data_IF_235833848782
#
_entry.id   IF_235833848782
#
_cell.length_a   1.000
_cell.length_b   1.000
_cell.length_c   1.000
_cell.angle_alpha   90.00
_cell.angle_beta   90.00
_cell.angle_gamma   90.00
#
_symmetry.space_group_name_H-M   'P 1'
#
loop_
_entity.id
_entity.type
_entity.pdbx_description
1 polymer ?
#
# COMPACT_ATOMS: atom_id res chain seq x y z
N UNK A 1 67.82 -17.73 35.17
CA UNK A 1 67.53 -18.31 34.27
C UNK A 1 65.67 -17.64 34.30
N UNK A 2 65.32 -16.81 33.64
CA UNK A 2 64.21 -16.25 33.49
C UNK A 2 63.12 -17.47 33.61
N UNK A 3 61.90 -17.35 34.24
CA UNK A 3 60.44 -18.22 33.76
C UNK A 3 59.47 -17.60 34.23
N UNK A 4 59.85 -16.18 33.59
CA UNK A 4 58.53 -15.36 32.78
C UNK A 4 57.12 -15.59 31.83
N UNK A 5 56.14 -16.51 32.57
CA UNK A 5 54.82 -16.58 32.18
C UNK A 5 54.47 -15.54 32.08
N UNK A 6 54.11 -14.88 30.81
CA UNK A 6 53.57 -13.86 30.49
C UNK A 6 51.95 -14.47 30.98
N UNK A 7 51.43 -14.11 31.96
CA UNK A 7 50.13 -13.19 32.19
C UNK A 7 49.78 -11.81 31.48
N UNK A 8 48.84 -12.16 30.39
CA UNK A 8 48.51 -10.97 29.32
C UNK A 8 47.69 -9.99 31.03
N UNK A 9 48.54 -8.67 31.31
CA UNK A 9 47.78 -7.69 31.87
C UNK A 9 46.43 -7.13 31.07
N UNK A 10 44.93 -6.53 31.35
CA UNK A 10 44.25 -6.36 30.70
C UNK A 10 43.52 -7.24 28.46
N UNK A 11 42.78 -7.84 29.28
CA UNK A 11 42.22 -7.90 28.09
C UNK A 11 40.77 -9.29 27.86
N UNK A 12 39.54 -8.57 28.00
CA UNK A 12 39.17 -8.40 28.29
C UNK A 12 37.58 -7.22 28.17
N UNK A 13 37.40 -6.47 27.35
CA UNK A 13 36.80 -5.64 27.49
C UNK A 13 35.59 -6.87 26.90
N UNK A 14 34.51 -6.68 27.87
CA UNK A 14 33.21 -7.20 27.91
C UNK A 14 32.46 -5.97 26.74
N UNK A 15 32.94 -6.37 25.23
CA UNK A 15 32.41 -5.28 23.92
C UNK A 15 31.06 -5.81 25.02
N UNK A 16 29.61 -5.23 24.87
CA UNK A 16 28.02 -5.49 25.19
C UNK A 16 27.81 -6.19 23.66
N UNK A 17 26.86 -7.27 24.20
CA UNK A 17 26.28 -7.78 23.26
C UNK A 17 25.40 -7.30 22.13
N UNK A 18 25.92 -5.96 21.72
CA UNK A 18 25.03 -4.99 20.86
C UNK A 18 25.01 -5.72 19.55
N UNK A 19 25.75 -6.57 19.13
CA UNK A 19 26.09 -7.03 18.02
C UNK A 19 24.66 -8.00 17.54
N UNK A 20 24.62 -8.92 18.92
CA UNK A 20 23.43 -9.85 19.01
C UNK A 20 21.66 -9.68 19.22
N UNK A 21 22.12 -8.36 19.79
CA UNK A 21 20.76 -7.26 20.21
C UNK A 21 20.06 -6.64 18.90
N UNK A 22 21.74 -6.13 18.17
CA UNK A 22 21.06 -5.55 16.16
C UNK A 22 20.32 -7.27 15.73
N UNK A 23 20.85 -8.11 15.95
CA UNK A 23 20.71 -9.14 14.67
C UNK A 23 18.88 -9.27 15.26
N UNK A 24 18.33 -10.06 16.28
CA UNK A 24 17.39 -9.94 17.42
C UNK A 24 16.06 -9.13 16.53
N UNK A 25 16.63 -7.16 16.60
CA UNK A 25 15.71 -6.67 16.45
C UNK A 25 15.59 -6.28 15.23
N UNK A 26 16.67 -6.64 14.32
CA UNK A 26 16.48 -7.40 12.76
C UNK A 26 15.79 -8.14 12.48
N UNK A 27 15.57 -9.41 12.90
CA UNK A 27 14.79 -10.64 12.86
C UNK A 27 12.98 -9.99 12.97
N UNK A 28 13.33 -9.72 14.47
CA UNK A 28 11.85 -8.87 14.41
C UNK A 28 11.30 -7.85 13.33
N UNK A 29 12.30 -7.22 13.05
CA UNK A 29 11.59 -6.12 11.97
C UNK A 29 11.27 -6.23 10.91
N UNK A 30 11.99 -7.49 10.10
CA UNK A 30 11.92 -8.05 9.07
C UNK A 30 10.63 -9.11 8.98
N UNK A 31 10.20 -9.60 10.00
CA UNK A 31 8.90 -10.39 10.11
C UNK A 31 7.71 -9.53 10.45
N UNK A 32 8.33 -8.05 10.93
CA UNK A 32 6.60 -7.28 11.54
C UNK A 32 6.73 -6.87 9.84
N UNK A 33 7.71 -6.57 9.14
CA UNK A 33 7.21 -6.42 7.24
C UNK A 33 6.64 -6.95 6.53
N UNK A 34 7.11 -8.60 6.57
CA UNK A 34 6.98 -9.85 5.94
C UNK A 34 4.94 -9.53 6.37
N UNK A 35 4.63 -9.36 7.76
CA UNK A 35 3.19 -9.17 8.48
C UNK A 35 2.76 -7.96 7.55
N UNK A 36 2.91 -6.66 7.30
CA UNK A 36 2.50 -5.70 6.43
C UNK A 36 2.17 -5.84 5.21
N UNK A 37 3.54 -6.94 4.50
CA UNK A 37 3.08 -7.38 3.50
C UNK A 37 1.70 -8.08 2.92
N UNK A 38 1.89 -9.55 4.16
CA UNK A 38 0.20 -10.62 3.80
C UNK A 38 -0.78 -9.61 4.26
N UNK A 39 -1.03 -8.29 4.83
CA UNK A 39 -1.90 -7.50 5.25
C UNK A 39 -2.42 -6.48 4.25
N UNK A 40 -1.23 -5.90 3.40
CA UNK A 40 -1.58 -5.57 2.43
C UNK A 40 -2.27 -6.71 1.34
N UNK A 41 -1.69 -8.15 0.97
CA UNK A 41 -2.25 -8.78 -0.18
C UNK A 41 -3.60 -9.32 0.27
N UNK A 42 -3.47 -9.40 1.97
CA UNK A 42 -5.32 -9.74 2.21
C UNK A 42 -6.59 -8.70 1.65
N UNK A 43 -6.11 -6.93 1.85
CA UNK A 43 -6.49 -6.51 1.77
C UNK A 43 -6.99 -6.26 0.11
N UNK A 44 -5.93 -6.30 -0.89
CA UNK A 44 -6.13 -6.81 -2.69
C UNK A 44 -7.04 -7.65 -3.18
N UNK A 45 -7.02 -8.82 -2.10
CA UNK A 45 -7.75 -9.81 -2.45
C UNK A 45 -9.41 -9.58 -1.91
N UNK A 46 -9.35 -8.56 -0.70
CA UNK A 46 -10.79 -8.43 -0.16
C UNK A 46 -11.52 -7.50 -1.38
N UNK A 47 -11.11 -6.47 -1.76
CA UNK A 47 -11.14 -5.69 -2.81
C UNK A 47 -11.88 -6.17 -4.13
N UNK A 48 -10.90 -7.23 -4.27
CA UNK A 48 -11.26 -7.81 -5.68
C UNK A 48 -12.83 -8.85 -5.45
N UNK A 49 -13.01 -9.22 -3.93
CA UNK A 49 -14.34 -9.83 -3.18
C UNK A 49 -15.63 -8.65 -3.47
N UNK A 50 -15.38 -7.39 -3.20
CA UNK A 50 -16.09 -6.30 -3.15
C UNK A 50 -16.51 -6.38 -4.64
N UNK A 51 -15.77 -6.17 -5.71
CA UNK A 51 -15.96 -5.52 -7.39
C UNK A 51 -16.69 -6.98 -7.74
N UNK A 52 -16.94 -8.30 -7.14
CA UNK A 52 -17.52 -9.30 -7.76
C UNK A 52 -18.78 -8.81 -6.78
N UNK A 53 -18.87 -8.51 -5.57
CA UNK A 53 -19.97 -8.61 -4.95
C UNK A 53 -21.27 -7.60 -5.50
N UNK A 54 -20.59 -6.64 -6.46
CA UNK A 54 -21.28 -5.52 -7.33
C UNK A 54 -22.09 -6.55 -8.40
N UNK A 55 -21.93 -7.71 -9.05
CA UNK A 55 -22.92 -8.22 -9.93
C UNK A 55 -23.27 -9.98 -8.99
N UNK A 56 -23.24 -9.85 -7.67
CA UNK A 56 -23.89 -10.94 -7.13
C UNK A 56 -23.78 -10.65 -5.21
N UNK A 57 -25.46 -10.43 -4.90
CA UNK A 57 -26.15 -10.06 -3.61
C UNK A 57 -25.99 -10.80 -2.68
N UNK A 58 -24.86 -12.36 -2.72
CA UNK A 58 -24.55 -13.33 -2.15
C UNK A 58 -23.07 -13.12 -1.51
N UNK A 59 -22.94 -11.76 -2.14
CA UNK A 59 -21.87 -11.24 -1.37
C UNK A 59 -21.65 -10.29 -0.61
N UNK A 60 -23.12 -9.71 -0.55
CA UNK A 60 -23.20 -8.55 0.55
C UNK A 60 -22.50 -8.47 1.66
N UNK A 61 -21.34 -7.66 1.96
CA UNK A 61 -20.79 -7.52 3.04
C UNK A 61 -19.29 -7.70 3.05
N UNK A 62 -18.64 -7.62 1.39
CA UNK A 62 -17.40 -7.88 0.80
C UNK A 62 -16.79 -6.16 1.02
N UNK A 63 -17.35 -5.64 0.92
CA UNK A 63 -16.94 -4.02 1.12
C UNK A 63 -16.56 -3.47 2.35
N UNK A 64 -17.40 -3.79 3.54
CA UNK A 64 -16.69 -3.87 4.57
C UNK A 64 -15.30 -4.42 5.23
N UNK A 65 -15.81 -5.78 4.47
CA UNK A 65 -14.59 -6.57 4.86
C UNK A 65 -13.04 -6.18 4.27
N UNK A 66 -13.18 -5.59 2.91
CA UNK A 66 -12.20 -5.22 1.77
C UNK A 66 -11.84 -3.72 2.61
N UNK A 67 -12.84 -2.43 3.46
CA UNK A 67 -12.25 -1.45 3.97
C UNK A 67 -11.70 -2.13 5.42
N UNK A 68 -11.76 -2.85 6.27
CA UNK A 68 -11.48 -3.27 7.16
C UNK A 68 -10.03 -3.95 7.17
N UNK A 69 -9.80 -4.33 5.59
CA UNK A 69 -8.64 -5.08 5.54
C UNK A 69 -7.63 -4.04 5.09
N UNK A 70 -8.15 -2.88 4.43
CA UNK A 70 -6.74 -1.84 3.94
C UNK A 70 -6.86 -1.11 5.20
N UNK A 71 -7.44 -0.69 6.14
CA UNK A 71 -7.31 -0.28 7.36
C UNK A 71 -6.18 -0.58 8.88
N UNK A 72 -6.82 -2.24 8.48
CA UNK A 72 -5.66 -2.97 9.05
C UNK A 72 -3.57 -3.13 8.61
N UNK A 73 -4.11 -3.42 7.00
CA UNK A 73 -2.86 -2.77 6.43
C UNK A 73 -1.89 -1.50 6.42
N UNK A 74 -2.65 -0.28 6.30
CA UNK A 74 -2.49 1.18 6.50
C UNK A 74 -1.64 0.93 8.55
N UNK A 75 -2.76 0.36 9.19
CA UNK A 75 -1.94 1.20 10.50
C UNK A 75 -0.41 -0.04 10.66
N UNK A 76 -0.60 -1.05 10.19
CA UNK A 76 0.22 -2.12 10.13
C UNK A 76 1.79 -1.31 9.77
N UNK A 77 1.37 -0.72 8.53
CA UNK A 77 2.55 -0.06 7.47
C UNK A 77 2.77 1.18 8.34
N UNK A 78 1.80 1.75 8.59
CA UNK A 78 2.28 3.45 9.72
C UNK A 78 3.18 3.01 10.93
N UNK A 79 2.90 1.51 11.75
CA UNK A 79 3.68 1.55 12.93
C UNK A 79 4.72 1.04 12.82
N UNK A 80 5.16 0.02 11.00
CA UNK A 80 6.60 -0.32 11.27
C UNK A 80 7.39 0.74 10.79
N UNK A 81 6.72 1.70 10.16
CA UNK A 81 7.22 3.27 9.16
C UNK A 81 7.86 3.77 10.33
N UNK A 82 7.03 3.74 11.50
CA UNK A 82 7.29 4.63 12.94
C UNK A 82 8.03 4.15 13.82
N UNK A 83 8.42 2.92 13.94
CA UNK A 83 8.68 2.32 14.63
C UNK A 83 10.22 2.16 14.82
N UNK A 84 10.70 3.43 16.02
CA UNK A 84 12.37 3.67 16.08
C UNK A 84 13.04 2.37 16.42
N UNK A 85 12.32 1.45 16.71
CA UNK A 85 13.64 0.53 17.56
C UNK A 85 13.55 -0.07 16.37
N UNK A 86 12.96 -0.52 14.99
CA UNK A 86 13.71 -0.83 13.69
C UNK A 86 14.31 0.11 13.12
N UNK A 87 16.08 -0.44 12.94
CA UNK A 87 17.01 -0.16 12.12
C UNK A 87 16.98 -0.24 10.62
N UNK A 88 16.24 -0.51 9.97
CA UNK A 88 16.37 -1.33 8.81
C UNK A 88 15.87 -0.14 7.86
N UNK A 89 16.58 0.87 7.81
CA UNK A 89 16.13 1.96 6.99
C UNK A 89 15.57 1.52 5.41
N UNK A 90 15.81 0.68 4.73
CA UNK A 90 16.04 0.39 3.41
C UNK A 90 14.41 -0.17 3.74
N UNK A 91 14.36 -1.32 4.26
CA UNK A 91 12.60 -1.51 4.43
C UNK A 91 11.62 -0.87 5.16
N UNK A 92 12.05 0.07 5.68
CA UNK A 92 11.08 0.93 6.14
C UNK A 92 10.73 1.45 5.04
N UNK A 93 11.49 2.02 4.17
CA UNK A 93 11.25 3.02 2.48
C UNK A 93 10.80 1.62 1.90
N UNK A 94 11.02 0.67 1.84
CA UNK A 94 9.91 -0.41 1.20
C UNK A 94 8.22 -0.28 1.81
N UNK A 95 8.14 -0.21 2.82
CA UNK A 95 6.92 -0.02 3.64
C UNK A 95 6.34 1.77 3.53
N UNK A 96 7.43 2.30 3.49
CA UNK A 96 6.71 4.16 3.21
C UNK A 96 6.12 4.10 1.72
N UNK A 97 6.84 2.97 0.51
CA UNK A 97 6.18 2.88 -0.71
C UNK A 97 4.94 2.55 -0.94
N UNK A 98 4.86 1.22 -0.01
CA UNK A 98 3.55 1.06 -0.05
C UNK A 98 2.48 1.62 1.26
N UNK A 99 2.60 2.61 1.74
CA UNK A 99 1.74 3.53 2.70
C UNK A 99 1.38 4.62 0.81
N UNK A 100 2.40 4.57 0.71
CA UNK A 100 1.60 5.89 -0.47
C UNK A 100 0.92 5.79 -1.46
N UNK A 101 1.15 3.58 -1.99
CA UNK A 101 0.20 3.79 -3.29
C UNK A 101 -1.48 3.59 -2.13
N UNK A 102 -1.49 3.49 -0.98
CA UNK A 102 -3.16 3.47 -0.18
C UNK A 102 -3.27 4.94 -0.34
N UNK A 103 -2.37 6.21 -0.11
CA UNK A 103 -2.88 7.34 -0.08
C UNK A 103 -3.08 8.32 -1.87
N UNK A 104 -2.34 7.17 -2.40
CA UNK A 104 -2.53 7.62 -4.17
C UNK A 104 -3.86 7.65 -4.30
N UNK A 105 -4.56 9.01 -4.74
CA UNK A 105 -6.01 8.91 -5.57
C UNK A 105 -6.19 8.87 -7.23
N UNK A 106 -4.68 7.61 -7.64
CA UNK A 106 -4.52 7.58 -8.97
C UNK A 106 -3.59 8.15 -9.62
N UNK A 107 -3.49 9.86 -9.17
CA UNK A 107 -2.72 10.65 -10.11
C UNK A 107 -1.34 10.43 -10.27
N UNK A 108 -0.98 9.78 -8.91
CA UNK A 108 0.54 9.39 -8.94
C UNK A 108 1.24 8.54 -9.81
N UNK A 109 0.29 7.24 -10.23
CA UNK A 109 1.00 5.80 -11.00
C UNK A 109 2.36 5.77 -11.28
N UNK A 110 2.70 7.00 -12.40
CA UNK A 110 4.16 6.67 -12.84
C UNK A 110 5.21 7.43 -11.63
N UNK A 111 4.95 7.31 -10.79
CA UNK A 111 5.67 8.00 -9.82
C UNK A 111 6.27 6.71 -8.71
N UNK A 112 4.72 6.51 -8.78
CA UNK A 112 4.74 4.88 -8.20
C UNK A 112 5.53 3.65 -8.70
N UNK A 113 5.40 3.54 -9.82
CA UNK A 113 6.48 3.00 -11.09
C UNK A 113 7.68 3.22 -10.73
N UNK A 114 8.13 4.25 -10.68
CA UNK A 114 9.42 4.58 -10.69
C UNK A 114 10.21 4.15 -9.40
N UNK A 115 9.31 4.34 -8.23
CA UNK A 115 9.12 4.03 -7.13
C UNK A 115 9.97 2.56 -6.95
N UNK A 116 8.89 1.76 -7.05
CA UNK A 116 8.59 0.18 -7.35
C UNK A 116 10.12 0.09 -8.41
N UNK A 117 10.76 0.59 -9.16
CA UNK A 117 11.76 0.95 -9.97
C UNK A 117 13.16 0.56 -9.28
N UNK A 118 13.04 1.73 -8.26
CA UNK A 118 14.11 1.91 -7.26
C UNK A 118 13.97 0.72 -5.62
N UNK A 119 12.89 0.54 -5.79
CA UNK A 119 12.96 -0.72 -5.05
C UNK A 119 13.84 -2.34 -5.54
N UNK A 120 13.71 -2.32 -6.86
CA UNK A 120 14.27 -3.51 -7.79
C UNK A 120 15.64 -2.98 -7.69
N UNK A 121 15.98 -1.74 -7.95
CA UNK A 121 17.36 -1.57 -8.33
C UNK A 121 18.13 -1.89 -6.87
N UNK A 122 17.90 -1.95 -5.30
CA UNK A 122 18.32 -1.80 -4.53
C UNK A 122 18.29 -3.13 -4.47
N UNK A 123 17.38 -4.28 -4.44
CA UNK A 123 17.29 -5.42 -4.36
C UNK A 123 18.16 -6.11 -5.12
N UNK A 124 18.45 -5.69 -6.46
CA UNK A 124 19.81 -6.14 -6.97
C UNK A 124 20.75 -5.83 -6.51
N UNK A 125 21.21 -4.89 -6.03
CA UNK A 125 22.24 -4.16 -5.30
C UNK A 125 22.60 -5.19 -4.10
N UNK A 126 21.14 -5.35 -3.05
CA UNK A 126 21.75 -5.93 -1.78
C UNK A 126 21.88 -7.71 -2.10
N UNK A 127 21.48 -8.17 -3.16
CA UNK A 127 21.66 -9.71 -2.99
C UNK A 127 22.57 -10.19 -3.65
N UNK A 128 23.39 -8.69 -3.77
CA UNK A 128 25.55 -8.93 -4.36
C UNK A 128 26.20 -8.33 -3.24
N UNK A 129 25.56 -7.70 -2.03
CA UNK A 129 25.55 -7.41 -0.82
C UNK A 129 26.59 -8.68 0.07
N UNK A 130 27.68 -8.27 0.59
CA UNK A 130 28.76 -9.27 1.33
C UNK A 130 27.95 -8.67 2.81
N UNK A 131 27.06 -8.42 2.81
CA UNK A 131 26.41 -7.78 4.42
C UNK A 131 24.69 -9.09 4.39
N UNK A 132 24.31 -10.04 5.30
CA UNK A 132 23.84 -10.56 5.28
C UNK A 132 21.85 -10.04 5.67
N UNK A 133 22.19 -8.93 6.37
CA UNK A 133 21.04 -8.18 6.81
C UNK A 133 20.48 -7.60 5.09
N UNK A 134 20.98 -7.51 4.19
CA UNK A 134 20.76 -6.96 3.10
C UNK A 134 19.99 -7.83 2.54
N UNK A 135 21.07 -8.98 2.33
CA UNK A 135 21.00 -10.49 1.37
C UNK A 135 19.53 -10.77 1.72
N UNK A 136 19.36 -10.81 2.74
CA UNK A 136 17.82 -11.22 3.39
C UNK A 136 16.06 -10.19 3.20
N UNK A 137 17.12 -8.80 3.17
CA UNK A 137 16.02 -7.70 2.81
C UNK A 137 15.66 -7.71 1.08
N UNK A 138 16.43 -8.07 0.36
CA UNK A 138 16.66 -7.96 -1.12
C UNK A 138 15.13 -8.43 -1.40
N UNK A 139 14.80 -9.80 -0.55
CA UNK A 139 13.47 -10.24 -1.37
C UNK A 139 11.79 -9.89 -1.04
N UNK A 140 12.26 -9.48 -0.18
CA UNK A 140 11.27 -8.51 0.57
C UNK A 140 11.26 -7.11 -0.51
N UNK A 141 12.31 -6.70 -0.91
CA UNK A 141 12.26 -5.33 -1.72
C UNK A 141 11.66 -5.49 -3.20
N UNK A 142 12.02 -6.74 -3.56
CA UNK A 142 11.13 -7.55 -4.79
C UNK A 142 9.94 -7.40 -4.69
N UNK A 143 9.53 -8.52 -3.03
CA UNK A 143 8.08 -8.14 -2.80
C UNK A 143 7.10 -6.71 -3.06
N UNK A 144 7.53 -5.88 -2.21
CA UNK A 144 6.77 -4.85 -2.32
C UNK A 144 6.93 -4.63 -3.80
N UNK A 145 7.67 -4.13 -4.39
CA UNK A 145 7.49 -3.59 -5.90
C UNK A 145 6.63 -4.10 -6.72
N UNK A 146 6.60 -6.07 -6.69
CA UNK A 146 5.88 -6.46 -7.40
C UNK A 146 4.04 -5.91 -6.72
N UNK A 147 4.26 -5.31 -5.66
CA UNK A 147 3.08 -5.29 -4.95
C UNK A 147 2.39 -4.16 -5.81
N UNK A 148 3.34 -3.40 -5.42
CA UNK A 148 2.98 -1.72 -6.21
C UNK A 148 2.90 -1.92 -7.73
N UNK A 149 3.26 -2.87 -8.75
CA UNK A 149 3.35 -2.90 -9.95
C UNK A 149 1.47 -3.92 -10.46
N UNK A 150 1.38 -4.71 -9.10
CA UNK A 150 0.53 -5.63 -9.30
C UNK A 150 -1.17 -4.62 -9.01
N UNK A 151 -0.98 -3.52 -8.05
CA UNK A 151 -1.84 -2.32 -8.10
C UNK A 151 -1.98 -1.43 -9.41
N UNK A 152 -0.82 -0.63 -9.68
CA UNK A 152 -0.69 -0.09 -11.03
C UNK A 152 -1.60 -0.71 -12.14
N UNK A 153 -1.10 -2.30 -12.31
CA UNK A 153 -2.45 -2.50 -12.91
C UNK A 153 -3.15 -3.10 -12.89
N UNK A 154 -4.20 -3.01 -11.61
CA UNK A 154 -5.64 -2.80 -11.50
C UNK A 154 -6.26 -1.47 -11.74
N UNK A 155 -5.23 -0.08 -11.20
CA UNK A 155 -6.17 0.89 -11.63
C UNK A 155 -6.14 0.82 -12.80
N UNK A 156 -4.90 0.59 -13.68
CA UNK A 156 -5.14 0.60 -15.21
C UNK A 156 -6.01 -0.21 -15.82
N UNK A 157 -6.24 -1.27 -15.33
CA UNK A 157 -7.50 -2.09 -15.76
C UNK A 157 -8.69 -1.39 -15.65
N UNK A 158 -8.96 -0.96 -14.18
CA UNK A 158 -10.08 0.26 -14.24
C UNK A 158 -10.04 1.26 -15.25
N UNK A 159 -9.23 2.22 -15.18
CA UNK A 159 -9.35 3.31 -16.21
C UNK A 159 -9.86 2.94 -17.72
N UNK A 160 -9.95 1.88 -17.94
CA UNK A 160 -9.99 1.39 -18.95
C UNK A 160 -11.35 0.81 -19.11
N UNK A 161 -11.54 0.25 -18.27
CA UNK A 161 -13.10 -0.06 -18.26
C UNK A 161 -14.08 0.73 -17.75
N UNK A 162 -13.82 1.92 -17.23
CA UNK A 162 -14.38 3.57 -16.79
C UNK A 162 -14.50 3.87 -18.54
N UNK A 163 -13.48 4.47 -19.27
CA UNK A 163 -13.64 5.13 -20.36
C UNK A 163 -14.40 4.09 -21.41
N UNK A 164 -14.14 2.58 -21.47
CA UNK A 164 -15.03 1.96 -22.50
C UNK A 164 -16.39 2.33 -21.98
N UNK A 165 -16.89 2.62 -20.85
CA UNK A 165 -18.36 2.67 -20.38
C UNK A 165 -18.63 4.14 -21.05
N UNK A 166 -17.37 5.20 -20.81
CA UNK A 166 -17.88 6.61 -20.87
C UNK A 166 -18.35 6.84 -22.71
N UNK A 167 -17.58 5.56 -23.48
CA UNK A 167 -17.21 5.72 -25.07
C UNK A 167 -18.30 5.12 -25.34
N UNK A 168 -19.05 4.33 -24.81
CA UNK A 168 -20.03 3.71 -25.33
C UNK A 168 -21.44 4.56 -25.47
N UNK A 169 -21.96 4.48 -27.24
CA UNK A 169 -22.57 5.40 -27.15
C UNK A 169 -23.96 5.04 -26.66
N UNK A 170 -25.23 5.95 -25.41
CA UNK A 170 -26.23 5.23 -25.25
C UNK A 170 -27.29 5.08 -26.36
N UNK A 171 -27.19 4.10 -26.62
CA UNK A 171 -27.91 3.45 -27.70
C UNK A 171 -29.70 3.57 -26.62
N UNK A 172 -29.93 4.98 -26.95
CA UNK A 172 -31.58 5.53 -26.22
C UNK A 172 -32.14 4.20 -27.21
N UNK A 173 -32.16 3.60 -27.03
CA UNK A 173 -33.91 2.22 -27.29
C UNK A 173 -34.97 3.18 -27.06
N UNK A 174 -35.01 4.17 -27.64
CA UNK A 174 -36.45 4.65 -27.46
C UNK A 174 -37.02 3.66 -28.67
N UNK A 175 -37.55 2.84 -28.09
CA UNK A 175 -38.59 1.64 -28.08
C UNK A 175 -39.79 2.60 -27.65
N UNK A 176 -40.56 2.98 -29.02
CA UNK A 176 -41.33 4.49 -28.79
C UNK A 176 -42.90 3.59 -28.25
N UNK A 177 -42.80 3.81 -27.45
CA UNK A 177 -44.07 3.68 -25.95
C UNK A 177 -44.08 4.77 -25.91
N UNK A 178 -45.34 5.89 -27.08
CA UNK A 178 -45.65 6.80 -26.92
C UNK A 178 -46.33 7.02 -25.27
N UNK A 179 -45.74 7.21 -24.57
CA UNK A 179 -46.37 8.18 -22.94
C UNK A 179 -47.65 9.01 -23.82
N UNK A 180 -48.74 9.09 -22.97
CA UNK A 180 -49.59 10.18 -23.03
C UNK A 180 -49.04 10.73 -22.51
N UNK A 181 -48.52 12.42 -22.84
CA UNK A 181 -48.62 13.36 -21.66
C UNK A 181 -49.74 13.39 -20.61
N UNK A 182 -49.83 13.15 -19.40
CA UNK A 182 -50.60 13.89 -18.71
C UNK A 182 -50.24 14.99 -18.05
N UNK A 183 -50.62 16.15 -18.34
CA UNK A 183 -50.47 17.79 -18.48
C UNK A 183 -51.10 18.41 -17.36
N UNK A 184 -50.40 17.65 -15.77
CA UNK A 184 -51.20 18.10 -14.36
C UNK A 184 -50.17 17.24 -13.46
N UNK A 185 -48.79 18.01 -13.32
CA UNK A 185 -48.73 18.79 -12.53
C UNK A 185 -47.42 19.85 -12.63
N UNK A 186 -48.44 20.74 -12.02
CA UNK A 186 -48.05 22.26 -11.65
C UNK A 186 -46.43 22.55 -10.86
N UNK A 187 -45.98 23.40 -11.92
CA UNK A 187 -44.85 24.33 -11.07
C UNK A 187 -44.99 24.41 -9.57
N UNK A 188 -43.95 24.09 -9.15
CA UNK A 188 -43.26 24.10 -7.52
C UNK A 188 -42.71 25.45 -7.54
N UNK A 189 -42.78 26.97 -7.84
CA UNK A 189 -41.63 28.01 -7.58
C UNK A 189 -40.80 28.02 -7.01
N UNK A 190 -39.35 28.40 -7.64
CA UNK A 190 -38.49 29.03 -6.89
C UNK A 190 -38.81 29.79 -5.52
N UNK A 191 -37.51 28.74 -4.45
CA UNK A 191 -37.58 29.82 -3.32
C UNK A 191 -35.85 29.45 -3.19
N UNK A 192 -35.57 30.72 -3.19
CA UNK A 192 -34.32 32.11 -3.28
C UNK A 192 -33.03 31.04 -2.36
N UNK A 193 -32.41 31.40 -2.97
CA UNK A 193 -30.99 32.28 -2.05
C UNK A 193 -29.58 32.72 -2.86
N UNK A 194 -29.61 33.56 -3.20
CA UNK A 194 -28.66 34.17 -3.57
C UNK A 194 -27.88 35.28 -2.44
N UNK A 195 -26.86 34.26 -1.50
CA UNK A 195 -25.84 34.90 -0.48
C UNK A 195 -25.31 35.43 -1.34
N UNK A 196 -25.04 36.44 -1.64
CA UNK A 196 -24.06 37.30 -2.13
C UNK A 196 -23.29 38.15 -0.49
N UNK A 197 -22.22 37.80 -0.13
CA UNK A 197 -21.68 38.37 1.10
C UNK A 197 -20.40 38.79 0.41
N UNK A 198 -20.15 39.86 0.10
CA UNK A 198 -19.02 41.12 0.28
C UNK A 198 -19.08 41.34 1.98
N UNK A 199 -17.86 41.59 2.02
CA UNK A 199 -16.63 41.67 3.73
C UNK A 199 -16.91 42.92 3.84
N UNK A 200 -17.52 43.31 5.72
CA UNK A 200 -16.60 44.29 6.63
C UNK A 200 -16.25 43.79 7.48
#
# INVERSE_FOLDING_TARGET
>A
MDNTVPTTPFGVSQTPNEALDLSVANAAGLLAFDRCVALTRAAIAAEACADAANQDPALAGCDQAAADAWAMADEALWQFRSDRSVTLCDVKYAAWVLLLMLEDDGQGLDTLAQRAQSLRYRAKKFARSPLTVEQVSAPRMVVAANLVDEIIATAQEDHVAIEAIRTTPVVSTDLGLSSPRDPRCEEVEEIDEDLDVSPV
#
